data_IF_744932413952
#
_entry.id   IF_744932413952
#
_cell.length_a   1.000
_cell.length_b   1.000
_cell.length_c   1.000
_cell.angle_alpha   90.00
_cell.angle_beta   90.00
_cell.angle_gamma   90.00
#
_symmetry.space_group_name_H-M   'P 1'
#
loop_
_entity.id
_entity.type
_entity.pdbx_description
1 polymer ?
#
# COMPACT_ATOMS: atom_id res chain seq x y z
N UNK A 1 -8.23 6.97 -22.55
CA UNK A 1 -9.22 6.68 -21.35
C UNK A 1 -8.99 6.60 -20.10
N UNK A 2 -8.76 7.64 -19.32
CA UNK A 2 -7.75 8.09 -18.28
C UNK A 2 -8.99 7.34 -16.70
N UNK A 3 -9.20 6.03 -16.41
CA UNK A 3 -9.93 6.20 -15.28
C UNK A 3 -9.37 6.76 -14.20
N UNK A 4 -10.51 7.60 -13.71
CA UNK A 4 -10.26 8.71 -12.47
C UNK A 4 -9.54 8.28 -11.35
N UNK A 5 -9.10 7.47 -11.13
CA UNK A 5 -7.97 7.12 -9.84
C UNK A 5 -8.09 8.39 -8.82
N UNK A 6 -7.59 9.05 -9.15
CA UNK A 6 -7.20 10.56 -8.85
C UNK A 6 -8.51 11.52 -7.35
N UNK A 7 -10.01 10.60 -8.34
CA UNK A 7 -11.06 11.15 -7.40
C UNK A 7 -11.58 10.36 -6.03
N UNK A 8 -10.96 9.13 -6.21
CA UNK A 8 -11.14 8.01 -4.79
C UNK A 8 -10.52 8.30 -3.35
N UNK A 9 -11.65 8.74 -2.62
CA UNK A 9 -10.99 8.92 -1.18
C UNK A 9 -9.91 7.71 -0.60
N UNK A 10 -10.34 6.55 -1.10
CA UNK A 10 -10.10 5.64 -0.69
C UNK A 10 -8.25 5.59 -1.27
N UNK A 11 -7.45 4.83 0.01
CA UNK A 11 -6.08 4.82 -0.75
C UNK A 11 -6.08 3.49 -1.34
N UNK A 12 -5.33 3.79 -2.70
CA UNK A 12 -5.12 2.49 -3.19
C UNK A 12 -4.06 2.63 -3.67
N UNK A 13 -3.43 1.41 -3.43
CA UNK A 13 -2.25 1.34 -3.54
C UNK A 13 -1.39 -0.50 -4.02
N UNK A 14 -0.60 -0.41 -4.98
CA UNK A 14 0.38 -1.63 -5.16
C UNK A 14 1.73 -2.29 -4.45
N UNK A 15 1.99 -3.28 -4.42
CA UNK A 15 3.33 -3.37 -4.22
C UNK A 15 4.03 -4.75 -4.88
N UNK A 16 5.00 -4.81 -5.17
CA UNK A 16 5.44 -6.00 -5.31
C UNK A 16 5.42 -7.64 -4.93
N UNK A 17 6.44 -8.79 -4.95
CA UNK A 17 6.44 -9.76 -4.01
C UNK A 17 6.58 -9.79 -2.90
N UNK A 18 7.74 -8.67 -3.13
CA UNK A 18 8.57 -7.94 -1.63
C UNK A 18 7.90 -7.51 -0.90
N UNK A 19 6.61 -6.83 -1.62
CA UNK A 19 6.19 -5.49 -0.27
C UNK A 19 6.54 -3.95 -0.43
N UNK A 20 7.82 -3.90 -1.57
CA UNK A 20 7.84 -2.53 -2.09
C UNK A 20 6.80 -2.34 -3.04
N UNK A 21 6.35 -0.99 -2.62
CA UNK A 21 5.60 0.13 -3.32
C UNK A 21 5.68 0.68 -4.80
N UNK A 22 4.84 -0.21 -5.60
CA UNK A 22 4.89 0.12 -7.05
C UNK A 22 4.05 1.21 -7.73
N UNK A 23 2.72 1.30 -7.12
CA UNK A 23 1.65 2.16 -6.86
C UNK A 23 1.24 2.82 -5.99
N UNK A 24 0.97 4.22 -5.90
CA UNK A 24 0.23 5.10 -4.79
C UNK A 24 -0.43 5.75 -5.23
N UNK A 25 -1.60 6.21 -4.96
CA UNK A 25 -2.65 6.94 -5.27
C UNK A 25 -2.46 8.28 -4.37
N UNK A 26 -2.68 9.93 -4.55
CA UNK A 26 -3.06 11.21 -4.00
C UNK A 26 -3.35 10.66 -2.44
N UNK A 27 -4.64 9.75 -2.38
CA UNK A 27 -5.21 9.94 -1.37
C UNK A 27 -4.29 9.07 0.11
N UNK A 28 -3.25 8.30 0.06
CA UNK A 28 -2.36 8.04 0.79
C UNK A 28 -1.97 9.30 1.26
N UNK A 29 -1.43 10.13 0.92
CA UNK A 29 -1.01 11.50 0.86
C UNK A 29 -2.29 12.43 2.13
N UNK A 30 -3.28 12.48 1.39
CA UNK A 30 -4.28 12.79 2.43
C UNK A 30 -4.91 12.60 3.54
N UNK A 31 -4.83 10.96 3.43
CA UNK A 31 -4.94 10.06 4.74
C UNK A 31 -3.76 10.12 5.53
N UNK A 32 -2.65 9.54 5.07
CA UNK A 32 -1.94 9.59 6.10
C UNK A 32 -0.84 10.80 6.61
N UNK A 33 -0.38 11.50 5.69
CA UNK A 33 -0.28 12.94 5.77
C UNK A 33 1.71 12.33 5.05
N UNK A 34 2.13 11.37 5.15
CA UNK A 34 3.16 10.76 4.35
C UNK A 34 3.53 11.20 2.68
N UNK A 35 4.18 12.03 2.36
CA UNK A 35 4.66 12.40 0.86
C UNK A 35 4.92 10.89 0.12
N UNK A 36 4.50 10.70 -1.35
CA UNK A 36 4.55 9.41 -2.08
C UNK A 36 5.72 9.08 -2.26
N UNK A 37 6.72 10.02 -2.39
CA UNK A 37 8.24 9.81 -2.50
C UNK A 37 9.12 9.61 -1.07
N UNK A 38 8.77 10.00 -0.55
CA UNK A 38 9.23 8.93 0.95
C UNK A 38 8.77 7.70 0.99
N UNK A 39 7.64 7.35 0.86
CA UNK A 39 7.08 6.05 1.06
C UNK A 39 7.26 5.04 0.05
N UNK A 40 7.85 5.87 -1.12
CA UNK A 40 8.01 4.53 -2.40
C UNK A 40 9.20 3.51 -2.32
N UNK A 41 10.05 4.41 -1.16
CA UNK A 41 11.53 3.86 -0.40
C UNK A 41 11.12 2.62 0.41
N UNK A 42 9.87 3.11 0.95
CA UNK A 42 9.86 2.15 2.62
C UNK A 42 9.05 0.40 1.60
N UNK A 43 9.06 0.15 2.56
CA UNK A 43 8.06 -1.62 2.86
C UNK A 43 6.78 -1.26 3.17
N UNK A 44 5.64 -1.50 2.85
CA UNK A 44 4.12 -1.64 3.02
C UNK A 44 4.22 -1.89 4.90
N UNK A 45 5.37 -3.01 5.47
CA UNK A 45 4.66 -3.19 6.67
C UNK A 45 5.42 -2.39 7.65
N UNK A 46 6.29 -1.57 6.98
CA UNK A 46 6.46 -0.60 8.42
C UNK A 46 5.39 0.57 8.32
N UNK A 47 4.39 0.87 7.69
CA UNK A 47 3.38 1.42 8.39
C UNK A 47 2.42 1.10 8.73
N UNK A 48 2.93 -0.79 8.91
CA UNK A 48 1.17 -1.60 9.62
C UNK A 48 1.93 -1.43 11.00
N UNK A 49 0.73 -1.70 11.78
CA UNK A 49 0.68 -1.68 13.61
C UNK A 49 1.68 -2.97 13.92
N UNK A 50 2.63 -2.79 15.08
CA UNK A 50 3.39 -4.32 14.92
C UNK A 50 2.66 -5.64 15.60
N UNK A 51 1.86 -5.44 16.22
CA UNK A 51 0.77 -6.56 16.44
C UNK A 51 0.04 -6.68 15.15
N UNK A 52 -0.22 -6.53 14.07
CA UNK A 52 -1.11 -6.53 12.90
C UNK A 52 -0.09 -6.59 12.51
N UNK A 53 1.31 -7.17 12.08
CA UNK A 53 2.44 -7.20 10.87
C UNK A 53 2.34 -8.76 10.61
N UNK A 54 2.07 -9.55 11.22
CA UNK A 54 2.27 -10.87 11.33
C UNK A 54 0.94 -11.42 10.41
N UNK A 55 -0.27 -10.88 10.78
CA UNK A 55 -1.55 -10.95 10.20
C UNK A 55 -1.65 -10.29 8.58
N UNK A 56 -0.89 -9.01 8.31
CA UNK A 56 -1.28 -8.52 7.71
C UNK A 56 0.35 -9.10 5.98
N UNK A 57 1.10 -9.75 6.80
CA UNK A 57 2.05 -11.04 6.39
C UNK A 57 1.71 -11.56 5.54
N UNK A 58 0.71 -12.60 6.07
CA UNK A 58 0.50 -14.00 6.06
C UNK A 58 -1.14 -13.86 5.33
N UNK A 59 -1.90 -12.76 5.13
CA UNK A 59 -2.71 -12.53 4.57
C UNK A 59 -2.08 -12.03 2.99
N UNK A 60 -1.36 -11.25 3.00
CA UNK A 60 -0.48 -10.61 1.60
C UNK A 60 0.52 -12.14 1.07
N UNK A 61 0.82 -12.91 1.88
CA UNK A 61 1.15 -13.97 0.79
C UNK A 61 -0.29 -14.87 0.36
N UNK A 62 -1.41 -14.78 1.01
CA UNK A 62 -2.18 -15.98 0.83
C UNK A 62 -3.18 -15.54 -0.56
N UNK A 63 -2.86 -13.85 -0.57
CA UNK A 63 -3.32 -12.86 -1.60
C UNK A 63 -2.25 -13.71 -2.84
N UNK A 64 -1.09 -13.53 -2.76
CA UNK A 64 -0.11 -13.89 -3.73
C UNK A 64 -0.19 -15.28 -4.34
N UNK A 65 0.02 -15.96 -3.26
CA UNK A 65 -0.29 -17.35 -3.74
C UNK A 65 -1.87 -17.70 -4.57
N UNK A 66 -2.73 -16.76 -4.42
CA UNK A 66 -4.25 -17.35 -4.88
C UNK A 66 -5.17 -17.84 -4.35
N UNK A 67 -5.28 -18.00 -3.12
CA UNK A 67 -5.87 -18.68 -2.13
C UNK A 67 -6.91 -17.75 -1.35
#
# INVERSE_FOLDING_TARGET
MSIGVDNVKEVIFQTDVEGYWTFLNSAWTETTGFSLDETFFTNFQDYVYQDDRQTNLECHQALIEGR
#
